data_IF_721868168633
#
_entry.id   IF_721868168633
#
_cell.length_a   1.000
_cell.length_b   1.000
_cell.length_c   1.000
_cell.angle_alpha   90.00
_cell.angle_beta   90.00
_cell.angle_gamma   90.00
#
_symmetry.space_group_name_H-M   'P 1'
#
loop_
_entity.id
_entity.type
_entity.pdbx_description
1 polymer ?
#
# COMPACT_ATOMS: atom_id res chain seq x y z
N UNK A 1 2.68 -40.22 -13.63
CA UNK A 1 1.95 -38.85 -13.10
C UNK A 1 3.09 -38.33 -13.18
N UNK A 2 3.08 -37.19 -13.66
CA UNK A 2 4.23 -35.93 -13.40
C UNK A 2 3.78 -35.15 -12.75
N UNK A 3 4.17 -35.13 -11.54
CA UNK A 3 3.71 -34.03 -10.41
C UNK A 3 4.35 -32.86 -11.53
N UNK A 4 3.31 -31.57 -11.51
CA UNK A 4 3.42 -30.61 -12.02
C UNK A 4 4.55 -29.72 -10.99
N UNK A 5 5.56 -29.40 -11.01
CA UNK A 5 6.21 -28.73 -9.71
C UNK A 5 5.04 -27.70 -10.05
N UNK A 6 4.49 -26.73 -8.53
CA UNK A 6 3.63 -25.54 -8.26
C UNK A 6 5.34 -24.47 -8.68
N UNK A 7 4.97 -23.85 -9.74
CA UNK A 7 5.85 -22.71 -9.59
C UNK A 7 5.63 -21.65 -8.82
N UNK A 8 6.45 -21.56 -7.28
CA UNK A 8 5.96 -20.72 -6.30
C UNK A 8 6.59 -19.36 -6.34
N UNK A 9 5.74 -18.67 -5.98
CA UNK A 9 6.50 -17.26 -6.71
C UNK A 9 7.35 -16.71 -5.71
N UNK A 10 8.56 -16.58 -5.94
CA UNK A 10 9.44 -16.10 -4.13
C UNK A 10 8.83 -15.31 -3.38
N UNK A 11 7.98 -14.17 -3.54
CA UNK A 11 6.57 -13.37 -2.21
C UNK A 11 5.88 -14.16 -1.48
N UNK A 12 5.82 -15.95 -2.06
CA UNK A 12 5.10 -16.94 -1.13
C UNK A 12 5.25 -17.51 0.17
N UNK A 13 6.80 -17.19 0.45
CA UNK A 13 7.37 -17.36 1.65
C UNK A 13 7.85 -15.44 2.25
N UNK A 14 7.86 -14.42 1.97
CA UNK A 14 8.42 -13.29 2.55
C UNK A 14 7.31 -12.93 3.70
N UNK A 15 7.50 -12.12 4.74
CA UNK A 15 7.27 -11.43 5.35
C UNK A 15 5.93 -10.72 4.73
N UNK A 16 4.67 -11.32 5.16
CA UNK A 16 3.44 -10.32 4.30
C UNK A 16 2.92 -9.90 6.02
N UNK A 17 2.00 -8.49 5.25
CA UNK A 17 0.86 -8.25 6.13
C UNK A 17 -0.74 -8.77 5.72
N UNK A 18 -0.90 -10.64 6.49
CA UNK A 18 -2.41 -10.20 5.87
C UNK A 18 -3.72 -10.11 6.07
N UNK A 19 -4.30 -9.71 5.30
CA UNK A 19 -5.35 -8.41 5.29
C UNK A 19 -6.56 -9.65 4.68
N UNK A 20 -7.36 -10.03 5.88
CA UNK A 20 -8.81 -10.46 6.00
C UNK A 20 -9.80 -9.66 5.78
N UNK A 21 -11.11 -9.98 5.19
CA UNK A 21 -12.38 -8.75 4.75
C UNK A 21 -13.52 -9.58 5.89
N UNK A 22 -13.28 -10.69 6.63
CA UNK A 22 -14.12 -11.00 7.37
C UNK A 22 -14.62 -10.00 8.53
N UNK A 23 -14.10 -9.09 8.65
CA UNK A 23 -14.61 -7.99 9.12
C UNK A 23 -14.93 -6.40 8.03
N UNK A 24 -16.59 -6.49 7.71
CA UNK A 24 -16.38 -5.56 7.06
C UNK A 24 -15.77 -3.89 7.29
N UNK A 25 -15.08 -3.65 6.33
CA UNK A 25 -14.33 -2.28 6.52
C UNK A 25 -15.19 -1.49 7.10
N UNK A 26 -15.22 -0.36 8.12
CA UNK A 26 -16.23 0.55 8.92
C UNK A 26 -16.21 2.08 8.27
N UNK A 27 -15.63 2.34 7.34
CA UNK A 27 -15.14 3.49 6.44
C UNK A 27 -15.29 2.86 4.80
N UNK A 28 -15.51 4.35 3.89
CA UNK A 28 -15.30 4.01 2.64
C UNK A 28 -14.03 4.38 1.77
N UNK A 29 -12.79 4.74 2.93
CA UNK A 29 -11.72 4.97 2.54
C UNK A 29 -10.93 3.64 2.43
N UNK A 30 -11.27 2.47 2.69
CA UNK A 30 -10.60 1.24 2.34
C UNK A 30 -9.71 1.00 3.53
N UNK A 31 -8.60 0.36 3.54
CA UNK A 31 -7.64 -0.18 4.67
C UNK A 31 -6.87 0.81 5.05
N UNK A 32 -7.02 1.57 6.03
CA UNK A 32 -6.46 2.65 7.23
C UNK A 32 -5.30 2.33 7.41
N UNK A 33 -4.29 3.06 6.54
CA UNK A 33 -2.71 3.34 7.56
C UNK A 33 -2.42 4.58 8.41
N UNK A 34 -1.94 4.04 9.59
CA UNK A 34 -1.34 5.55 10.18
C UNK A 34 -1.48 5.00 11.80
N UNK A 35 -0.93 5.93 12.60
CA UNK A 35 -1.07 6.27 14.17
C UNK A 35 -1.95 6.07 15.29
N UNK A 36 -3.05 5.99 14.32
CA UNK A 36 -4.67 5.87 15.30
C UNK A 36 -4.39 4.34 15.73
N UNK A 37 -4.89 4.66 16.89
CA UNK A 37 -5.24 3.05 17.50
C UNK A 37 -6.29 1.98 16.92
N UNK A 38 -7.36 3.06 15.96
CA UNK A 38 -8.58 2.13 15.42
C UNK A 38 -7.50 1.94 13.70
N UNK A 39 -6.68 2.13 13.49
CA UNK A 39 -6.38 1.85 12.25
C UNK A 39 -6.27 0.51 11.80
N UNK A 40 -6.62 -0.17 10.30
CA UNK A 40 -6.90 -1.06 9.84
C UNK A 40 -4.81 -1.69 10.13
N UNK A 41 -3.89 -0.79 9.59
CA UNK A 41 -2.61 -0.83 9.51
C UNK A 41 -2.16 -0.28 10.58
N UNK A 42 -2.01 -0.25 11.69
CA UNK A 42 -1.17 0.93 12.89
C UNK A 42 0.48 0.97 12.76
N UNK A 43 0.81 2.30 12.43
CA UNK A 43 1.97 2.42 12.04
C UNK A 43 2.74 3.31 13.24
N UNK A 44 4.09 2.98 13.68
CA UNK A 44 4.80 3.80 14.46
C UNK A 44 4.52 5.12 14.94
N UNK A 45 4.74 5.14 15.69
CA UNK A 45 4.47 6.67 16.17
C UNK A 45 5.86 7.70 16.00
N UNK A 46 5.77 7.82 14.48
CA UNK A 46 6.99 8.23 13.96
C UNK A 46 6.79 10.08 13.85
N UNK A 47 7.78 10.70 13.44
CA UNK A 47 7.97 12.04 13.39
C UNK A 47 7.40 11.99 11.56
N UNK A 48 6.01 13.03 11.04
CA UNK A 48 5.98 12.82 10.07
C UNK A 48 4.49 11.59 9.43
N UNK A 49 4.36 10.68 10.40
CA UNK A 49 3.47 10.05 10.35
C UNK A 49 2.16 10.40 10.73
N UNK A 50 0.86 10.62 9.90
CA UNK A 50 -0.05 11.43 10.27
C UNK A 50 -1.01 10.10 10.58
N UNK A 51 -2.42 10.38 11.56
CA UNK A 51 -3.12 9.67 12.15
C UNK A 51 -3.64 8.74 11.67
N UNK A 52 -4.45 9.11 10.37
CA UNK A 52 -4.61 8.29 8.97
C UNK A 52 -3.82 9.10 8.33
N UNK A 53 -2.64 7.88 7.62
CA UNK A 53 -1.98 8.64 6.77
C UNK A 53 -2.38 8.29 5.66
N UNK A 54 -2.50 6.77 4.85
CA UNK A 54 -2.94 6.94 3.95
C UNK A 54 -4.04 5.37 3.53
N UNK A 55 -4.58 5.11 2.93
CA UNK A 55 -5.49 4.15 2.94
C UNK A 55 -4.80 3.01 1.59
N UNK A 56 -5.56 1.67 1.63
CA UNK A 56 -5.53 0.94 0.41
C UNK A 56 -6.90 0.48 0.19
N UNK A 57 -7.17 1.09 -1.11
CA UNK A 57 -8.47 1.10 -1.77
C UNK A 57 -8.41 1.28 -3.31
N UNK A 58 -9.42 1.14 -3.72
CA UNK A 58 -9.74 1.54 -5.41
C UNK A 58 -9.97 2.66 -5.75
N UNK A 59 -9.70 3.24 -6.83
CA UNK A 59 -10.07 4.17 -7.76
C UNK A 59 -11.35 4.46 -8.46
N UNK A 60 -12.01 5.05 -9.22
CA UNK A 60 -13.20 5.19 -9.98
C UNK A 60 -12.78 3.93 -11.09
N UNK A 61 -11.93 3.50 -11.68
CA UNK A 61 -11.63 2.71 -12.44
C UNK A 61 -10.85 1.49 -11.78
N UNK A 62 -11.53 0.99 -10.63
CA UNK A 62 -11.57 0.06 -9.99
C UNK A 62 -9.61 -0.69 -9.90
N UNK A 63 -9.25 0.18 -10.05
CA UNK A 63 -7.16 -0.19 -9.88
C UNK A 63 -7.05 0.10 -8.62
N UNK A 64 -6.58 -0.91 -7.86
CA UNK A 64 -6.10 -0.85 -6.61
C UNK A 64 -4.67 0.72 -6.30
N UNK A 65 -5.52 1.54 -5.29
CA UNK A 65 -4.69 2.40 -5.12
C UNK A 65 -3.87 2.48 -3.80
N UNK A 66 -2.86 3.14 -3.43
CA UNK A 66 -2.61 3.94 -2.32
C UNK A 66 -2.86 4.99 -2.23
N UNK A 67 -4.07 5.62 -1.81
CA UNK A 67 -4.78 6.93 -1.29
C UNK A 67 -4.24 7.53 0.14
N UNK A 68 -3.25 8.59 -0.43
CA UNK A 68 -2.90 9.74 0.64
C UNK A 68 -4.10 10.28 0.95
N UNK A 69 -4.57 10.25 2.59
CA UNK A 69 -5.57 11.00 3.42
C UNK A 69 -5.48 12.39 3.44
N UNK A 70 -4.59 12.85 3.13
CA UNK A 70 -4.41 14.36 3.43
C UNK A 70 -3.30 13.91 4.72
N UNK A 71 -2.29 13.91 4.01
CA UNK A 71 -1.52 13.61 5.19
C UNK A 71 0.12 14.49 5.38
N UNK A 72 0.30 14.87 6.55
CA UNK A 72 1.10 16.28 6.53
C UNK A 72 2.41 16.13 6.04
N UNK A 73 3.08 14.72 5.02
CA UNK A 73 4.32 14.83 5.14
C UNK A 73 4.38 14.10 3.53
N UNK A 74 3.13 13.74 3.20
CA UNK A 74 2.74 12.92 1.98
C UNK A 74 3.13 11.76 1.98
N UNK A 75 2.45 10.78 0.90
CA UNK A 75 2.97 9.12 0.74
C UNK A 75 3.78 9.44 -0.69
N UNK A 76 4.82 8.60 -0.53
CA UNK A 76 5.78 8.48 -2.02
C UNK A 76 5.31 6.82 -2.15
N UNK A 77 4.88 6.29 -3.74
CA UNK A 77 4.89 5.24 -3.72
C UNK A 77 6.58 5.77 -5.12
N UNK A 78 7.14 4.05 -5.05
CA UNK A 78 8.32 3.83 -5.66
C UNK A 78 8.04 3.03 -6.50
N UNK A 79 8.23 3.21 -7.86
CA UNK A 79 7.83 1.53 -9.12
C UNK A 79 9.17 1.41 -9.76
N UNK A 80 9.81 0.41 -8.99
CA UNK A 80 10.69 -0.07 -9.39
C UNK A 80 12.21 0.63 -8.52
N UNK A 81 12.67 1.55 -10.09
CA UNK A 81 13.60 3.00 -9.59
C UNK A 81 13.29 3.89 -9.44
N UNK A 82 11.82 4.44 -9.68
CA UNK A 82 11.63 5.77 -9.94
C UNK A 82 10.62 5.89 -9.13
N UNK A 83 10.55 7.35 -8.59
CA UNK A 83 10.07 7.72 -7.66
C UNK A 83 10.01 9.62 -7.95
N UNK A 84 8.54 10.00 -7.67
CA UNK A 84 8.40 11.25 -7.62
C UNK A 84 8.76 12.31 -6.47
N UNK A 85 8.92 11.82 -5.26
CA UNK A 85 8.88 12.06 -3.93
C UNK A 85 7.02 12.43 -3.25
N UNK A 86 6.95 12.59 -2.10
CA UNK A 86 5.75 12.45 -1.43
C UNK A 86 4.84 13.42 -1.96
N UNK A 87 3.72 13.02 -1.90
CA UNK A 87 2.00 13.30 -2.13
C UNK A 87 1.23 13.46 -1.34
N UNK A 88 0.73 14.43 -0.87
CA UNK A 88 -0.44 14.30 -0.13
C UNK A 88 -1.74 14.63 -0.98
N UNK A 89 -2.98 14.04 -0.50
CA UNK A 89 -3.89 14.13 -1.16
C UNK A 89 -3.87 13.28 -2.30
N UNK A 90 -3.55 12.55 -2.61
CA UNK A 90 -2.95 11.93 -4.01
C UNK A 90 -3.39 10.33 -3.89
N UNK A 91 -3.63 9.83 -5.12
CA UNK A 91 -4.19 8.26 -5.49
C UNK A 91 -3.15 7.64 -6.46
N UNK A 92 -2.04 6.80 -5.40
CA UNK A 92 -0.68 6.21 -6.18
C UNK A 92 -1.58 4.65 -6.96
N UNK A 93 -1.41 4.43 -7.93
CA UNK A 93 -1.58 3.05 -8.77
C UNK A 93 -0.71 2.03 -8.55
N UNK A 94 -1.40 1.14 -7.94
CA UNK A 94 -0.54 -0.14 -7.30
C UNK A 94 -0.58 -1.56 -8.52
N UNK A 95 -1.59 -1.20 -8.79
CA UNK A 95 -2.32 -2.59 -9.50
C UNK A 95 -3.45 -2.21 -10.68
N UNK A 96 -3.47 -3.13 -11.53
CA UNK A 96 -4.90 -3.00 -12.85
C UNK A 96 -4.68 -2.05 -13.64
N UNK A 97 -3.39 -1.15 -13.67
CA UNK A 97 -3.01 -0.37 -14.87
C UNK A 97 -1.32 -0.76 -15.75
N UNK A 98 -1.34 -0.92 -17.13
CA UNK A 98 -0.58 -1.50 -18.06
C UNK A 98 0.60 -0.68 -18.24
N UNK A 99 0.46 0.71 -17.02
CA UNK A 99 2.20 1.41 -16.59
C UNK A 99 2.62 0.58 -15.76
N UNK A 100 2.44 0.09 -14.98
CA UNK A 100 2.96 -1.04 -14.34
C UNK A 100 3.45 -2.60 -14.83
N UNK A 101 3.28 -2.93 -16.19
CA UNK A 101 3.97 -3.75 -16.91
C UNK A 101 4.80 -3.95 -17.05
N UNK A 102 5.68 -5.10 -16.36
CA UNK A 102 7.46 -5.18 -16.08
C UNK A 102 7.91 -3.98 -14.67
N UNK A 103 6.99 -3.22 -14.20
CA UNK A 103 8.10 -3.04 -12.68
C UNK A 103 7.69 -4.33 -11.81
N UNK A 104 9.21 -4.72 -11.60
CA UNK A 104 9.41 -5.56 -10.62
C UNK A 104 8.94 -5.39 -9.10
N UNK A 105 9.09 -4.25 -8.63
CA UNK A 105 8.37 -3.94 -7.44
C UNK A 105 8.11 -2.76 -7.27
N UNK A 106 7.26 -2.26 -6.17
CA UNK A 106 6.49 -1.23 -5.40
C UNK A 106 6.50 -1.15 -4.25
N UNK A 107 7.10 0.14 -4.15
CA UNK A 107 7.46 0.45 -2.64
C UNK A 107 6.61 1.49 -2.14
N UNK A 108 5.88 1.37 -0.81
CA UNK A 108 5.41 2.40 -0.47
C UNK A 108 5.79 3.04 0.65
N UNK A 109 6.37 4.01 0.69
CA UNK A 109 6.67 4.67 1.76
C UNK A 109 6.16 6.02 2.68
N UNK A 110 6.27 5.85 3.95
CA UNK A 110 5.11 6.70 4.88
C UNK A 110 6.47 7.56 5.16
N UNK A 111 7.55 7.40 5.16
CA UNK A 111 8.68 7.93 6.16
C UNK A 111 9.99 7.36 5.89
N UNK A 112 11.12 8.11 6.54
CA UNK A 112 12.40 8.01 5.91
C UNK A 112 12.74 6.34 7.34
N UNK A 113 11.91 5.97 7.89
CA UNK A 113 12.06 4.80 9.00
C UNK A 113 10.79 3.70 8.64
N UNK A 114 10.23 4.10 8.14
CA UNK A 114 8.64 2.99 7.61
C UNK A 114 8.54 3.07 5.75
N UNK A 115 8.95 1.85 5.32
CA UNK A 115 8.05 1.75 3.82
C UNK A 115 7.61 -0.06 3.99
N UNK A 116 7.42 -0.31 3.07
CA UNK A 116 6.63 -1.74 2.91
C UNK A 116 6.79 -2.06 1.37
#
# INVERSE_FOLDING_TARGET
MTVEEEKHDPLDYEACIKMTFDQIPKTCAGLRAGRSDDAELRLAELQGVSYYHFALSFDEEYRLVVRDLGSKCGTTVIYGHKQLGPMSSFDWIVSGSDFLDGISSIIVKVSQHVQF
#
